data_IF_993617542149
#
_entry.id   IF_993617542149
#
_cell.length_a   1.000
_cell.length_b   1.000
_cell.length_c   1.000
_cell.angle_alpha   90.00
_cell.angle_beta   90.00
_cell.angle_gamma   90.00
#
_symmetry.space_group_name_H-M   'P 1'
#
loop_
_entity.id
_entity.type
_entity.pdbx_description
1 polymer ?
#
# COMPACT_ATOMS: atom_id res chain seq x y z
N UNK A 1 -11.44 -2.45 21.56
CA UNK A 1 -11.61 -3.35 20.56
C UNK A 1 -11.36 -2.63 19.28
N UNK A 2 -10.08 -2.43 18.86
CA UNK A 2 -9.88 -1.99 17.79
C UNK A 2 -10.40 -2.45 16.70
N UNK A 3 -11.30 -2.07 15.87
CA UNK A 3 -11.93 -2.62 14.70
C UNK A 3 -11.56 -2.25 13.46
N UNK A 4 -10.84 -2.58 12.23
CA UNK A 4 -10.83 -2.13 11.14
C UNK A 4 -11.51 -2.60 9.91
N UNK A 5 -12.33 -1.87 9.31
CA UNK A 5 -13.16 -2.52 8.04
C UNK A 5 -13.02 -2.12 7.14
N UNK A 6 -13.49 -2.31 5.76
CA UNK A 6 -13.51 -1.49 4.30
C UNK A 6 -13.73 -2.71 3.09
N UNK A 7 -13.64 -2.09 1.81
CA UNK A 7 -13.80 -3.17 0.85
C UNK A 7 -12.61 -2.81 -0.14
N UNK A 8 -12.24 -4.61 -0.33
CA UNK A 8 -11.46 -4.78 -1.40
C UNK A 8 -10.73 -3.84 -2.52
N UNK A 9 -12.17 -3.16 -2.90
CA UNK A 9 -12.14 -2.51 -4.21
C UNK A 9 -11.46 -1.25 -4.37
N UNK A 10 -11.34 -0.42 -2.70
CA UNK A 10 -10.53 0.66 -2.46
C UNK A 10 -9.68 0.18 -2.05
N UNK A 11 -9.28 -0.82 -1.92
CA UNK A 11 -7.74 -1.40 -0.70
C UNK A 11 -7.43 -2.50 -0.98
N UNK A 12 -6.37 -3.01 -1.91
CA UNK A 12 -5.80 -4.15 -2.65
C UNK A 12 -5.60 -4.98 -1.51
N UNK A 13 -5.99 -6.36 -1.46
CA UNK A 13 -5.52 -7.60 -0.52
C UNK A 13 -3.82 -7.71 -0.24
N UNK A 14 -3.16 -7.01 -1.18
CA UNK A 14 -1.39 -6.81 -1.12
C UNK A 14 -0.91 -5.67 0.19
N UNK A 15 -2.10 -4.42 -0.14
CA UNK A 15 -1.75 -3.37 0.85
C UNK A 15 -2.72 -3.48 2.28
N UNK A 16 -3.65 -3.86 2.24
CA UNK A 16 -3.97 -4.68 3.73
C UNK A 16 -2.92 -5.59 4.41
N UNK A 17 -2.28 -6.28 3.68
CA UNK A 17 -1.60 -6.97 4.28
C UNK A 17 -0.32 -6.18 4.33
N UNK A 18 0.82 -5.47 3.56
CA UNK A 18 1.57 -5.02 4.02
C UNK A 18 1.22 -3.71 4.97
N UNK A 19 -0.17 -2.88 4.71
CA UNK A 19 -0.20 -1.94 6.08
C UNK A 19 -0.15 -3.08 7.40
N UNK A 20 -0.74 -4.35 7.50
CA UNK A 20 -1.24 -5.08 8.76
C UNK A 20 0.33 -5.68 9.19
N UNK A 21 1.42 -5.82 8.12
CA UNK A 21 2.80 -6.22 8.51
C UNK A 21 3.15 -5.27 9.74
N UNK A 22 3.32 -3.62 9.00
CA UNK A 22 4.01 -2.68 9.09
C UNK A 22 3.05 -2.25 10.64
N UNK A 23 2.00 -2.20 10.95
CA UNK A 23 0.97 -2.15 12.45
C UNK A 23 1.63 -2.81 13.23
N UNK A 24 2.02 -4.39 12.95
CA UNK A 24 2.35 -5.01 13.64
C UNK A 24 1.37 -5.54 14.96
N UNK A 25 0.07 -6.25 14.74
CA UNK A 25 -0.59 -5.73 15.99
C UNK A 25 -1.25 -7.32 15.52
N UNK A 26 -1.21 -8.25 16.94
CA UNK A 26 -2.29 -9.71 16.91
C UNK A 26 -3.22 -9.15 16.31
N UNK A 27 -4.21 -10.49 15.39
CA UNK A 27 -5.46 -10.30 15.30
C UNK A 27 -6.17 -11.15 14.31
N UNK A 28 -7.41 -11.03 14.08
CA UNK A 28 -7.91 -12.10 12.93
C UNK A 28 -8.25 -10.67 11.61
N UNK A 29 -7.58 -11.06 10.42
CA UNK A 29 -7.95 -10.31 8.87
C UNK A 29 -9.07 -11.28 8.67
N UNK A 30 -10.49 -11.10 8.35
CA UNK A 30 -11.29 -11.72 7.87
C UNK A 30 -12.00 -10.79 6.66
N UNK A 31 -12.10 -11.87 5.33
CA UNK A 31 -12.04 -11.34 4.06
C UNK A 31 -13.46 -12.20 3.28
N UNK A 32 -14.19 -11.61 2.79
CA UNK A 32 -15.58 -11.82 2.66
C UNK A 32 -16.19 -11.31 1.04
N UNK A 33 -16.07 -12.48 0.36
CA UNK A 33 -17.05 -12.17 -1.90
C UNK A 33 -17.79 -13.50 -1.75
N UNK A 34 -19.27 -13.29 -2.45
CA UNK A 34 -20.19 -14.17 -2.83
C UNK A 34 -20.57 -15.10 -1.32
N UNK A 35 -19.98 -15.07 -0.26
CA UNK A 35 -20.69 -16.29 0.80
C UNK A 35 -19.62 -17.42 0.99
N UNK A 36 -18.39 -17.26 0.18
CA UNK A 36 -16.98 -17.08 0.56
C UNK A 36 -16.37 -16.33 1.32
N UNK A 37 -15.93 -16.76 2.63
CA UNK A 37 -15.23 -15.99 3.63
C UNK A 37 -13.81 -16.94 3.78
N UNK A 38 -12.54 -16.43 4.00
CA UNK A 38 -10.85 -16.07 4.17
C UNK A 38 -10.62 -15.87 5.42
N UNK A 39 -10.21 -16.14 6.43
CA UNK A 39 -9.64 -15.69 7.87
C UNK A 39 -8.10 -16.17 7.79
N UNK A 40 -7.41 -15.11 8.17
CA UNK A 40 -5.82 -15.19 8.10
C UNK A 40 -5.48 -14.17 10.25
N UNK A 41 -5.42 -15.21 10.81
CA UNK A 41 -4.79 -15.16 12.24
C UNK A 41 -3.56 -14.47 12.02
N UNK A 42 -2.72 -13.34 12.29
CA UNK A 42 -1.72 -12.76 12.60
C UNK A 42 -1.04 -12.40 14.27
N UNK A 43 0.18 -12.60 13.71
CA UNK A 43 0.93 -12.40 14.75
C UNK A 43 2.41 -11.84 14.56
N UNK A 44 3.30 -10.96 15.14
CA UNK A 44 4.91 -10.39 15.09
C UNK A 44 4.60 -10.88 13.75
N UNK A 45 4.07 -9.85 12.53
CA UNK A 45 4.75 -9.75 11.27
C UNK A 45 4.10 -11.03 10.49
N UNK A 46 4.03 -12.16 11.29
CA UNK A 46 3.83 -13.80 10.46
C UNK A 46 1.77 -14.04 10.48
N UNK A 47 1.14 -14.44 9.30
CA UNK A 47 0.39 -15.84 9.71
C UNK A 47 0.53 -16.73 10.19
N UNK A 48 -0.09 -17.15 11.65
CA UNK A 48 -0.04 -18.38 12.29
C UNK A 48 -1.25 -19.71 11.93
N UNK A 49 -2.26 -18.73 11.35
CA UNK A 49 -3.38 -19.51 11.22
C UNK A 49 -4.36 -18.78 10.21
N UNK A 50 -5.08 -20.02 9.06
CA UNK A 50 -5.75 -19.38 8.39
C UNK A 50 -7.04 -20.54 8.36
N UNK A 51 -8.37 -20.08 7.97
CA UNK A 51 -9.55 -20.43 7.70
C UNK A 51 -10.36 -20.38 6.54
N UNK A 52 -10.98 -20.56 5.77
CA UNK A 52 -11.61 -20.95 4.64
C UNK A 52 -13.31 -21.68 4.91
N UNK A 53 -14.01 -20.51 4.02
CA UNK A 53 -15.34 -21.53 3.88
C UNK A 53 -15.37 -22.12 2.57
N UNK A 54 -14.45 -21.87 1.80
CA UNK A 54 -14.33 -22.62 0.71
C UNK A 54 -13.85 -24.09 0.81
N UNK A 55 -14.56 -25.04 -0.12
CA UNK A 55 -14.27 -26.51 0.53
C UNK A 55 -13.19 -27.07 -0.08
N UNK A 56 -12.76 -26.42 -1.68
CA UNK A 56 -11.22 -26.55 -2.40
C UNK A 56 -10.18 -25.95 -1.25
N UNK A 57 -9.82 -25.38 -0.11
CA UNK A 57 -9.25 -25.00 0.64
C UNK A 57 -9.26 -26.13 2.04
N UNK A 58 -9.91 -26.83 2.11
CA UNK A 58 -9.73 -27.64 3.19
C UNK A 58 -8.42 -28.68 2.94
N UNK A 59 -7.73 -29.06 4.25
CA UNK A 59 -6.75 -29.99 4.35
C UNK A 59 -6.77 -31.23 3.31
N UNK A 60 -8.33 -32.18 4.03
CA UNK A 60 -8.26 -32.92 3.42
C UNK A 60 -8.44 -32.97 1.96
N UNK A 61 -9.21 -32.08 1.01
CA UNK A 61 -9.12 -32.15 -0.23
C UNK A 61 -7.84 -31.72 -1.06
N UNK A 62 -7.05 -30.77 -0.13
CA UNK A 62 -5.79 -30.60 -0.69
C UNK A 62 -5.18 -31.78 -0.68
N UNK A 63 -4.78 -32.62 0.31
CA UNK A 63 -3.59 -33.72 0.50
C UNK A 63 -4.70 -35.04 -0.12
N UNK A 64 -5.12 -34.68 -0.57
CA UNK A 64 -6.17 -35.87 -1.61
C UNK A 64 -5.66 -35.22 -3.30
N UNK A 65 -6.09 -34.38 -3.49
CA UNK A 65 -5.84 -33.81 -4.86
C UNK A 65 -4.00 -33.84 -5.27
N UNK A 66 -3.10 -33.93 -4.25
CA UNK A 66 -1.98 -34.08 -4.12
C UNK A 66 -1.22 -35.76 -3.97
N UNK A 67 -2.33 -36.43 -3.69
CA UNK A 67 -2.15 -37.97 -3.78
C UNK A 67 -1.36 -38.50 -2.75
N UNK A 68 -1.41 -37.44 -1.85
CA UNK A 68 -0.83 -37.65 0.01
C UNK A 68 -1.62 -38.65 1.04
N UNK A 69 -2.55 -37.95 0.32
CA UNK A 69 -3.62 -39.69 1.27
C UNK A 69 -4.65 -40.37 0.33
N UNK A 70 -4.62 -41.34 0.41
CA UNK A 70 -6.20 -42.14 -0.44
C UNK A 70 -7.88 -41.79 0.65
N UNK A 71 -8.72 -41.78 -0.40
CA UNK A 71 -10.12 -41.59 -0.47
C UNK A 71 -10.32 -42.37 0.98
N UNK A 72 -10.33 -43.51 0.86
CA UNK A 72 -10.26 -44.80 2.16
C UNK A 72 -9.75 -43.74 3.44
N UNK A 73 -8.53 -43.74 3.25
CA UNK A 73 -7.57 -42.66 4.26
C UNK A 73 -8.57 -41.62 4.89
N UNK A 74 -9.12 -40.70 3.68
CA UNK A 74 -9.58 -39.40 4.22
C UNK A 74 -10.82 -39.77 4.65
N UNK A 75 -11.75 -40.71 4.70
CA UNK A 75 -13.18 -41.01 4.61
C UNK A 75 -13.29 -41.48 6.29
N UNK A 76 -11.54 -42.46 6.47
CA UNK A 76 -12.00 -42.61 7.92
C UNK A 76 -11.05 -42.06 8.83
N UNK A 77 -10.17 -40.87 8.38
CA UNK A 77 -10.07 -39.86 9.32
C UNK A 77 -11.20 -38.64 9.41
N UNK A 78 -11.80 -38.40 8.56
CA UNK A 78 -13.71 -37.73 8.95
C UNK A 78 -14.07 -38.07 10.00
N UNK A 79 -14.34 -39.57 9.66
CA UNK A 79 -15.28 -40.37 10.49
C UNK A 79 -15.09 -40.12 12.12
N UNK A 80 -13.74 -40.68 12.10
CA UNK A 80 -13.13 -39.53 13.83
C UNK A 80 -12.78 -38.51 14.37
N UNK A 81 -13.02 -37.65 13.11
CA UNK A 81 -13.35 -36.41 13.61
C UNK A 81 -14.50 -35.59 13.75
N UNK A 82 -15.51 -36.79 13.21
CA UNK A 82 -16.98 -36.27 13.70
C UNK A 82 -16.90 -36.87 15.20
N UNK A 83 -16.32 -37.67 15.31
CA UNK A 83 -16.39 -38.25 16.79
C UNK A 83 -15.70 -37.39 18.06
N UNK A 84 -15.29 -36.17 17.25
CA UNK A 84 -14.37 -35.32 18.46
C UNK A 84 -12.50 -35.18 18.12
N UNK A 85 -12.38 -36.04 17.47
CA UNK A 85 -11.09 -35.86 17.02
C UNK A 85 -10.20 -34.94 16.34
N UNK A 86 -9.31 -34.35 16.38
CA UNK A 86 -8.44 -33.81 15.24
C UNK A 86 -8.06 -34.29 14.33
N UNK A 87 -8.93 -33.58 12.70
CA UNK A 87 -8.58 -34.18 11.95
C UNK A 87 -7.37 -34.56 11.74
N UNK A 88 -5.77 -33.44 11.51
CA UNK A 88 -4.07 -34.19 11.53
C UNK A 88 -4.03 -35.11 12.20
N UNK A 89 -4.86 -35.15 13.73
CA UNK A 89 -4.08 -36.46 14.45
C UNK A 89 -4.90 -37.91 14.03
N UNK A 90 -6.01 -37.93 13.53
CA UNK A 90 -6.44 -38.98 12.97
C UNK A 90 -5.79 -39.59 11.66
N UNK A 91 -5.12 -38.96 10.46
CA UNK A 91 -4.28 -38.88 9.98
C UNK A 91 -2.91 -39.08 10.19
N UNK A 92 -2.41 -39.12 11.03
CA UNK A 92 -1.03 -39.17 11.54
C UNK A 92 -0.79 -40.60 12.52
N UNK A 93 -1.85 -40.77 13.06
CA UNK A 93 -1.85 -42.30 13.96
C UNK A 93 -2.08 -43.18 13.04
N UNK A 94 -2.63 -43.02 11.78
CA UNK A 94 -2.68 -44.56 10.49
C UNK A 94 -2.20 -44.61 9.88
N UNK A 95 -0.57 -43.67 10.33
CA UNK A 95 0.40 -43.85 8.79
C UNK A 95 0.38 -43.34 7.56
N UNK A 96 -0.54 -42.49 7.59
CA UNK A 96 -1.03 -41.82 5.95
C UNK A 96 -0.30 -40.49 6.23
N UNK A 97 0.36 -40.11 7.14
CA UNK A 97 0.82 -38.32 6.85
C UNK A 97 1.67 -38.72 8.32
N UNK A 98 3.17 -38.30 8.06
CA UNK A 98 3.88 -37.98 9.08
C UNK A 98 3.68 -36.74 9.63
N UNK A 99 3.83 -36.49 10.86
CA UNK A 99 3.29 -34.94 11.62
C UNK A 99 4.72 -33.53 11.06
N UNK A 100 5.89 -33.92 10.05
CA UNK A 100 6.34 -33.27 9.38
C UNK A 100 5.57 -33.15 8.04
N UNK A 101 4.77 -34.38 7.27
CA UNK A 101 4.48 -33.74 6.51
C UNK A 101 2.75 -33.27 6.43
N UNK A 102 2.29 -33.50 7.89
CA UNK A 102 1.07 -32.45 8.36
C UNK A 102 1.11 -31.04 8.30
N UNK A 103 2.96 -30.31 8.87
CA UNK A 103 2.89 -29.27 9.21
C UNK A 103 3.60 -28.80 7.64
N UNK A 104 4.04 -29.18 7.16
CA UNK A 104 4.27 -28.60 5.40
C UNK A 104 2.90 -28.56 4.84
N UNK A 105 2.10 -29.59 5.03
CA UNK A 105 0.41 -29.65 4.38
C UNK A 105 -0.13 -28.25 5.02
N UNK A 106 0.04 -28.04 5.83
CA UNK A 106 -0.86 -27.34 6.90
C UNK A 106 -0.42 -25.65 6.11
N UNK A 107 0.96 -25.53 6.16
CA UNK A 107 1.84 -24.00 6.08
C UNK A 107 1.05 -24.34 4.16
N UNK A 108 1.00 -25.18 3.79
CA UNK A 108 1.23 -24.97 2.00
C UNK A 108 -0.48 -24.34 2.10
N UNK A 109 -1.78 -24.85 2.77
CA UNK A 109 -2.83 -24.54 2.89
C UNK A 109 -2.91 -23.74 3.25
N UNK A 110 -2.30 -22.93 4.22
CA UNK A 110 -2.62 -21.22 4.96
C UNK A 110 -1.72 -20.27 3.37
N UNK A 111 -0.56 -20.78 2.94
CA UNK A 111 0.02 -19.94 1.67
C UNK A 111 -1.13 -20.02 0.40
N UNK A 112 -1.40 -21.05 0.37
CA UNK A 112 -2.50 -21.37 -0.93
C UNK A 112 -4.01 -20.48 -0.46
N UNK A 113 -4.85 -20.44 0.49
CA UNK A 113 -5.39 -19.34 0.91
C UNK A 113 -5.14 -17.87 0.82
N UNK A 114 -3.98 -17.59 1.56
CA UNK A 114 -3.64 -16.17 1.40
C UNK A 114 -3.07 -15.75 -0.32
N UNK A 115 -2.78 -16.63 -0.92
CA UNK A 115 -2.64 -16.28 -2.25
C UNK A 115 -3.29 -16.27 -3.13
N UNK A 116 -4.60 -17.04 -2.92
CA UNK A 116 -5.64 -16.67 -3.32
C UNK A 116 -6.09 -15.51 -3.30
N UNK A 117 -6.06 -14.64 -2.55
CA UNK A 117 -7.13 -13.58 -2.20
C UNK A 117 -6.40 -12.48 -3.12
N UNK A 118 -5.38 -11.82 -3.46
CA UNK A 118 -4.20 -11.41 -4.45
C UNK A 118 -5.46 -11.26 -5.72
N UNK A 119 -6.40 -12.44 -6.07
CA UNK A 119 -6.90 -12.51 -7.31
C UNK A 119 -8.33 -11.32 -7.27
N UNK A 120 -8.68 -11.58 -5.55
CA UNK A 120 -10.05 -10.42 -5.21
C UNK A 120 -10.07 -9.36 -5.47
N UNK A 121 -10.38 -8.69 -6.76
CA UNK A 121 -10.68 -7.39 -7.02
C UNK A 121 -11.93 -6.97 -5.74
N UNK A 122 -12.64 -7.42 -5.45
CA UNK A 122 -13.91 -7.05 -5.07
C UNK A 122 -14.03 -7.75 -3.53
N UNK A 123 -15.17 -7.01 -2.78
CA UNK A 123 -15.45 -8.20 -1.25
C UNK A 123 -14.81 -7.31 -0.13
N UNK A 124 -15.68 -7.52 1.23
CA UNK A 124 -15.41 -6.71 2.31
C UNK A 124 -13.90 -7.27 3.17
N UNK A 125 -13.60 -6.48 3.77
CA UNK A 125 -12.46 -7.29 4.56
C UNK A 125 -12.81 -6.02 6.09
N UNK A 126 -12.34 -7.18 7.53
CA UNK A 126 -12.60 -6.99 8.86
C UNK A 126 -11.22 -7.48 9.23
N UNK A 127 -10.30 -6.41 9.83
CA UNK A 127 -9.32 -6.78 11.09
C UNK A 127 -9.67 -6.42 12.63
N UNK A 128 -9.57 -7.39 13.29
CA UNK A 128 -10.27 -7.59 14.80
C UNK A 128 -8.70 -7.92 15.63
N UNK A 129 -9.00 -6.83 15.97
CA UNK A 129 -7.35 -6.84 16.77
C UNK A 129 -7.81 -7.61 18.12
N UNK A 130 -6.42 -8.36 18.46
CA UNK A 130 -6.57 -9.42 19.39
C UNK A 130 -7.11 -10.73 19.64
N UNK A 131 -7.80 -10.85 18.10
CA UNK A 131 -9.08 -12.31 18.01
C UNK A 131 -7.98 -13.05 18.29
N UNK A 132 -8.21 -14.41 18.98
CA UNK A 132 -7.20 -15.66 18.74
C UNK A 132 -7.99 -16.52 17.67
N UNK A 133 -7.22 -17.69 17.15
CA UNK A 133 -7.71 -18.58 16.55
C UNK A 133 -8.64 -19.75 17.85
N UNK A 134 -9.95 -19.92 17.11
CA UNK A 134 -10.66 -20.97 18.18
C UNK A 134 -10.49 -22.18 18.39
N UNK A 135 -9.50 -22.47 17.55
CA UNK A 135 -9.36 -23.82 17.58
C UNK A 135 -7.42 -23.96 17.96
N UNK A 136 -6.82 -24.47 18.81
CA UNK A 136 -5.60 -24.89 19.47
C UNK A 136 -5.11 -26.05 18.16
N UNK A 137 -5.38 -25.03 16.94
CA UNK A 137 -4.50 -26.18 15.59
C UNK A 137 -3.24 -25.98 15.87
N UNK A 138 -2.44 -26.60 15.04
CA UNK A 138 -0.72 -26.73 14.47
C UNK A 138 -0.45 -25.28 14.14
N UNK A 139 0.18 -24.24 14.61
CA UNK A 139 0.37 -23.41 14.21
C UNK A 139 1.06 -23.14 13.44
N UNK A 140 0.93 -22.37 11.82
CA UNK A 140 2.17 -22.14 11.01
C UNK A 140 3.02 -20.97 10.90
N UNK A 141 4.26 -21.14 10.64
CA UNK A 141 5.46 -19.72 10.43
C UNK A 141 5.49 -19.81 9.07
N UNK A 142 4.31 -18.85 9.04
CA UNK A 142 4.48 -17.96 7.28
C UNK A 142 4.39 -16.55 7.56
N UNK A 143 5.73 -16.03 7.05
CA UNK A 143 6.09 -14.35 7.00
C UNK A 143 5.19 -13.82 6.15
N UNK A 144 4.48 -12.81 6.45
CA UNK A 144 3.73 -12.01 6.05
C UNK A 144 4.44 -11.34 4.42
N UNK A 145 5.75 -10.99 4.63
CA UNK A 145 6.55 -10.63 3.38
C UNK A 145 6.67 -11.67 2.41
N UNK A 146 6.78 -13.19 2.57
CA UNK A 146 6.65 -14.45 1.50
C UNK A 146 5.21 -14.27 1.29
N UNK A 147 4.54 -14.43 1.63
CA UNK A 147 3.11 -14.24 1.28
C UNK A 147 2.64 -12.83 0.13
N UNK A 148 3.39 -11.88 0.51
CA UNK A 148 3.37 -10.41 -0.70
C UNK A 148 4.06 -11.05 -1.60
N UNK A 149 5.62 -11.86 -1.55
CA UNK A 149 6.20 -12.09 -3.02
C UNK A 149 5.52 -12.94 -3.79
N UNK A 150 4.47 -14.07 -2.85
CA UNK A 150 4.37 -15.04 -3.79
C UNK A 150 3.19 -14.94 -4.35
N UNK A 151 2.25 -13.87 -3.45
CA UNK A 151 0.93 -13.31 -3.83
C UNK A 151 0.98 -12.41 -5.23
N UNK A 152 1.95 -11.39 -5.13
CA UNK A 152 2.53 -10.75 -6.27
C UNK A 152 2.60 -10.97 -7.42
N UNK A 153 3.35 -12.27 -7.12
CA UNK A 153 3.63 -13.34 -8.26
C UNK A 153 2.43 -14.08 -8.54
N UNK A 154 1.75 -14.38 -8.27
CA UNK A 154 0.76 -15.07 -8.83
C UNK A 154 -0.21 -14.19 -9.89
N UNK A 155 -0.61 -13.27 -9.59
CA UNK A 155 -1.48 -12.20 -10.10
C UNK A 155 -1.53 -12.85 -11.43
N UNK A 156 -2.65 -12.76 -11.91
CA UNK A 156 -2.85 -13.09 -13.69
C UNK A 156 -3.09 -12.08 -14.32
N UNK A 157 -4.32 -11.05 -13.60
CA UNK A 157 -4.68 -9.62 -14.52
C UNK A 157 -3.27 -8.97 -13.87
N UNK A 158 -2.42 -8.71 -14.75
CA UNK A 158 -1.13 -7.88 -15.01
C UNK A 158 -1.85 -7.00 -15.16
N UNK A 159 -3.05 -5.97 -16.02
CA UNK A 159 -3.32 -4.84 -15.66
C UNK A 159 -3.58 -4.04 -14.40
N UNK A 160 -3.66 -4.67 -13.51
CA UNK A 160 -4.09 -3.83 -12.42
C UNK A 160 -2.85 -2.94 -11.61
N UNK A 161 -1.42 -3.50 -12.14
CA UNK A 161 0.22 -2.96 -12.11
C UNK A 161 -0.26 -1.13 -12.22
N UNK A 162 -0.62 -1.77 -13.96
CA UNK A 162 -0.46 -0.13 -14.82
C UNK A 162 -1.48 0.85 -14.01
N UNK A 163 -2.44 0.52 -13.52
CA UNK A 163 -3.87 1.30 -12.60
C UNK A 163 -2.62 1.57 -11.80
N UNK A 164 -1.82 0.89 -10.80
CA UNK A 164 -0.79 1.05 -9.11
C UNK A 164 0.18 2.07 -9.53
N UNK A 165 0.55 1.64 -10.79
CA UNK A 165 1.85 2.34 -11.90
C UNK A 165 1.11 3.53 -13.14
N UNK A 166 0.47 4.28 -13.14
CA UNK A 166 -0.37 5.05 -14.04
C UNK A 166 0.50 5.84 -14.76
N UNK A 167 1.85 6.59 -14.12
CA UNK A 167 2.46 7.43 -14.93
C UNK A 167 4.16 6.65 -14.93
N UNK A 168 4.23 7.00 -16.23
CA UNK A 168 5.19 6.71 -17.16
C UNK A 168 6.73 7.18 -16.64
N UNK A 169 6.66 8.74 -15.91
CA UNK A 169 7.36 9.73 -15.71
C UNK A 169 7.46 9.25 -13.79
N UNK A 170 7.42 8.63 -13.90
CA UNK A 170 7.76 7.69 -11.85
C UNK A 170 9.43 7.28 -12.15
N UNK A 171 10.07 8.09 -11.04
CA UNK A 171 11.64 7.39 -11.21
C UNK A 171 11.53 6.65 -9.34
N UNK A 172 12.14 5.47 -9.73
CA UNK A 172 12.63 4.49 -8.16
C UNK A 172 13.78 4.32 -8.22
N UNK A 173 14.45 4.74 -7.21
CA UNK A 173 15.77 4.74 -6.33
C UNK A 173 16.07 3.44 -5.85
N UNK A 174 16.84 2.39 -5.90
CA UNK A 174 17.07 1.22 -4.96
C UNK A 174 17.34 1.87 -3.28
N UNK A 175 16.84 1.27 -2.60
CA UNK A 175 17.18 1.23 -1.67
C UNK A 175 18.43 0.39 -1.01
N UNK A 176 19.13 1.05 -0.26
CA UNK A 176 20.98 -0.01 -0.58
C UNK A 176 20.51 -0.77 1.18
N UNK A 177 21.88 -1.83 0.31
CA UNK A 177 22.12 -2.70 1.70
C UNK A 177 21.37 -3.28 2.93
N UNK A 178 22.07 -1.55 3.70
CA UNK A 178 21.77 -1.61 5.07
C UNK A 178 20.36 -1.03 5.53
N UNK A 179 19.61 -1.02 4.75
CA UNK A 179 18.48 -0.14 5.45
C UNK A 179 17.14 -1.22 4.75
N UNK A 180 17.52 -2.44 4.01
CA UNK A 180 16.51 -3.54 3.60
C UNK A 180 15.79 -3.82 4.98
N UNK A 181 14.16 -4.25 4.33
CA UNK A 181 13.36 -4.68 4.93
C UNK A 181 13.50 -6.11 4.92
N UNK A 182 13.20 -7.09 5.40
CA UNK A 182 14.02 -8.72 5.20
C UNK A 182 14.16 -9.02 4.66
N UNK A 183 14.82 -10.29 4.15
CA UNK A 183 15.40 -10.67 3.19
C UNK A 183 14.71 -11.76 2.39
N UNK A 184 14.05 -11.46 1.07
CA UNK A 184 13.34 -12.19 0.52
C UNK A 184 14.19 -12.40 -0.85
N UNK A 185 14.15 -13.66 -1.15
CA UNK A 185 14.88 -14.06 -2.19
C UNK A 185 14.07 -13.33 -3.39
N UNK A 186 14.93 -13.06 -4.51
CA UNK A 186 14.92 -12.32 -5.58
C UNK A 186 14.60 -13.34 -6.32
N UNK A 187 13.97 -13.25 -7.35
CA UNK A 187 14.37 -14.37 -8.78
C UNK A 187 15.13 -13.59 -10.00
N UNK A 188 15.70 -14.07 -10.69
CA UNK A 188 16.81 -13.73 -11.50
C UNK A 188 16.27 -12.56 -12.67
N UNK A 189 14.84 -12.91 -12.75
CA UNK A 189 14.14 -11.52 -13.63
C UNK A 189 14.33 -10.32 -12.60
N UNK A 190 13.51 -10.72 -11.52
CA UNK A 190 13.13 -9.57 -10.78
C UNK A 190 14.62 -8.56 -10.40
N UNK A 191 16.13 -9.30 -10.26
CA UNK A 191 17.25 -8.73 -10.37
C UNK A 191 17.65 -8.18 -11.39
N UNK A 192 17.37 -8.33 -12.64
CA UNK A 192 17.70 -7.89 -13.79
C UNK A 192 16.54 -6.59 -14.08
N UNK A 193 15.34 -6.55 -13.76
CA UNK A 193 14.95 -4.97 -13.46
C UNK A 193 14.97 -4.37 -13.04
N UNK A 194 15.86 -5.28 -11.02
CA UNK A 194 16.13 -3.85 -10.24
C UNK A 194 17.41 -3.37 -10.61
N UNK A 195 18.23 -3.83 -11.66
CA UNK A 195 19.21 -3.14 -12.04
C UNK A 195 19.24 -2.13 -13.13
N UNK A 196 18.07 -2.34 -13.84
CA UNK A 196 17.81 -1.27 -14.74
C UNK A 196 17.27 -0.20 -13.85
N UNK A 197 16.99 -0.09 -12.90
CA UNK A 197 16.77 1.40 -11.77
C UNK A 197 17.63 2.03 -11.45
N UNK A 198 18.39 2.99 -11.55
CA UNK A 198 19.69 3.90 -11.73
C UNK A 198 19.06 4.82 -10.72
N UNK A 199 17.94 5.44 -10.36
CA UNK A 199 17.66 6.24 -9.55
C UNK A 199 17.48 7.63 -10.28
N UNK A 200 16.92 7.17 -11.86
CA UNK A 200 16.87 8.09 -12.73
C UNK A 200 16.13 8.37 -13.62
N UNK A 201 16.17 6.81 -14.79
CA UNK A 201 15.21 6.45 -15.53
C UNK A 201 13.82 6.30 -14.54
N UNK A 202 13.19 6.67 -16.00
CA UNK A 202 12.10 6.95 -15.41
C UNK A 202 11.23 5.27 -15.91
N UNK A 203 9.80 5.18 -15.50
CA UNK A 203 9.28 3.83 -15.41
C UNK A 203 8.72 3.35 -16.53
N UNK A 204 8.54 4.01 -17.73
CA UNK A 204 8.68 3.68 -19.00
C UNK A 204 9.94 3.84 -19.74
N UNK A 205 10.81 4.33 -19.25
CA UNK A 205 12.78 3.92 -19.72
C UNK A 205 12.97 2.07 -19.13
N UNK A 206 12.56 2.48 -18.05
CA UNK A 206 12.55 0.94 -17.20
C UNK A 206 12.13 -0.13 -18.15
N UNK A 207 10.41 0.23 -18.79
CA UNK A 207 10.31 -0.46 -19.47
C UNK A 207 10.06 -1.12 -20.96
N UNK A 208 10.88 0.05 -21.34
CA UNK A 208 11.18 -0.32 -22.82
C UNK A 208 12.87 -0.53 -22.88
N UNK A 209 13.38 -0.82 -21.56
CA UNK A 209 14.27 -1.65 -21.63
C UNK A 209 14.44 -3.06 -21.56
N UNK A 210 13.60 -3.46 -20.49
CA UNK A 210 13.07 -4.59 -20.26
C UNK A 210 12.73 -5.44 -21.01
N UNK A 211 13.43 -6.53 -20.78
CA UNK A 211 13.02 -8.29 -22.09
C UNK A 211 12.02 -8.68 -21.60
N UNK A 212 10.83 -8.33 -20.62
CA UNK A 212 10.16 -9.07 -20.11
C UNK A 212 8.48 -8.32 -20.54
N UNK A 213 8.55 -7.44 -21.34
CA UNK A 213 7.45 -6.57 -21.70
C UNK A 213 6.96 -5.76 -20.44
N UNK A 214 5.67 -4.60 -20.91
CA UNK A 214 5.35 -3.49 -19.63
C UNK A 214 4.55 -4.88 -18.52
N UNK A 215 3.69 -5.43 -18.56
CA UNK A 215 2.92 -5.62 -17.73
C UNK A 215 3.71 -6.06 -16.42
N UNK A 216 5.08 -7.32 -17.13
CA UNK A 216 5.55 -7.80 -16.07
C UNK A 216 6.88 -7.21 -15.38
N UNK A 217 7.35 -6.05 -16.32
CA UNK A 217 7.90 -5.10 -15.55
C UNK A 217 7.59 -4.32 -14.98
N UNK A 218 6.21 -4.06 -14.59
CA UNK A 218 5.50 -3.32 -13.71
C UNK A 218 5.09 -4.12 -12.64
N UNK A 219 4.64 -5.34 -12.83
CA UNK A 219 4.33 -6.35 -11.37
C UNK A 219 6.01 -6.23 -10.74
N UNK A 220 6.88 -6.44 -11.47
CA UNK A 220 8.07 -6.82 -10.65
C UNK A 220 8.13 -5.39 -10.05
N UNK A 221 8.64 -4.03 -10.53
CA UNK A 221 8.88 -2.94 -10.18
C UNK A 221 7.64 -2.26 -8.92
N UNK A 222 6.61 -3.20 -8.90
CA UNK A 222 5.51 -3.08 -7.78
C UNK A 222 6.01 -4.10 -6.54
N UNK A 223 6.61 -5.19 -7.06
CA UNK A 223 6.94 -6.44 -5.42
C UNK A 223 8.26 -5.48 -5.46
N UNK A 224 9.03 -5.15 -5.79
CA UNK A 224 10.52 -4.40 -5.46
C UNK A 224 9.97 -3.45 -4.69
N UNK A 225 9.14 -1.95 -4.99
CA UNK A 225 8.79 -1.64 -4.13
C UNK A 225 8.41 -2.37 -2.61
N UNK A 226 7.35 -3.09 -2.83
CA UNK A 226 6.34 -3.85 -1.79
C UNK A 226 7.45 -4.40 -0.81
N UNK A 227 8.39 -4.93 -1.33
CA UNK A 227 9.12 -5.49 -0.23
C UNK A 227 10.33 -4.54 -0.25
N UNK A 228 9.82 -3.19 -0.09
CA UNK A 228 11.59 -2.65 0.21
C UNK A 228 12.61 -2.16 -0.64
N UNK A 229 12.81 -2.71 -1.38
CA UNK A 229 13.92 -3.05 -2.46
C UNK A 229 13.90 -1.59 -3.32
N UNK A 230 12.58 -0.83 -3.56
CA UNK A 230 12.88 0.47 -4.00
C UNK A 230 12.18 1.49 -3.44
N UNK A 231 12.39 2.38 -3.37
CA UNK A 231 11.18 3.64 -3.23
C UNK A 231 11.48 4.56 -3.86
N UNK A 232 10.34 5.42 -4.13
CA UNK A 232 10.01 6.39 -5.16
C UNK A 232 10.76 7.67 -5.03
N UNK A 233 11.37 8.25 -5.88
CA UNK A 233 12.61 9.24 -5.73
C UNK A 233 11.56 10.52 -5.96
N UNK A 234 11.32 11.01 -5.60
CA UNK A 234 10.28 12.28 -5.64
C UNK A 234 11.37 13.26 -6.70
N UNK A 235 10.86 13.48 -8.10
CA UNK A 235 11.65 14.24 -9.28
C UNK A 235 10.64 15.55 -9.21
N UNK A 236 10.68 16.25 -9.36
CA UNK A 236 9.52 17.43 -10.18
C UNK A 236 8.93 17.39 -11.64
N UNK A 237 7.74 16.99 -11.80
CA UNK A 237 7.26 16.68 -12.56
C UNK A 237 8.90 17.52 -14.06
N UNK A 238 8.30 16.59 -15.43
CA UNK A 238 8.74 17.29 -15.95
C UNK A 238 8.50 18.50 -16.32
N UNK A 239 9.06 19.83 -16.30
CA UNK A 239 9.24 20.96 -16.47
C UNK A 239 8.66 21.05 -17.83
N UNK A 240 7.01 21.43 -17.96
CA UNK A 240 6.92 21.57 -19.36
C UNK A 240 7.42 22.69 -20.18
N UNK A 241 8.28 22.49 -20.95
CA UNK A 241 9.06 23.37 -21.35
C UNK A 241 7.98 24.54 -21.92
N UNK A 242 7.62 25.71 -21.05
CA UNK A 242 7.22 27.20 -21.32
C UNK A 242 6.48 27.43 -20.16
N UNK A 243 7.20 27.90 -19.09
CA UNK A 243 6.41 28.58 -18.03
C UNK A 243 7.37 29.63 -17.62
N UNK A 244 7.23 31.15 -17.44
CA UNK A 244 7.59 32.03 -17.13
C UNK A 244 8.02 32.39 -15.67
N UNK A 245 9.41 32.45 -15.63
CA UNK A 245 9.99 33.36 -14.28
C UNK A 245 9.39 32.52 -13.14
N UNK A 246 10.41 32.35 -12.19
CA UNK A 246 10.32 31.70 -10.92
C UNK A 246 10.31 32.26 -9.57
N UNK A 247 9.93 34.09 -9.64
CA UNK A 247 9.33 34.81 -9.06
C UNK A 247 7.48 35.16 -8.54
N UNK A 248 7.11 34.65 -9.84
CA UNK A 248 5.65 35.14 -10.27
C UNK A 248 4.92 33.93 -9.41
N UNK A 249 3.21 34.06 -9.35
CA UNK A 249 2.45 34.07 -9.09
C UNK A 249 2.00 32.26 -9.08
N UNK A 250 2.57 31.79 -10.28
CA UNK A 250 2.83 30.41 -10.36
C UNK A 250 4.49 29.29 -9.94
N UNK A 251 5.00 30.04 -9.42
CA UNK A 251 6.00 29.63 -8.44
C UNK A 251 5.71 29.75 -7.12
N UNK A 252 5.12 30.51 -6.23
CA UNK A 252 4.04 30.34 -5.27
C UNK A 252 3.34 29.59 -4.91
N UNK A 253 2.61 29.13 -5.97
CA UNK A 253 1.58 27.55 -6.05
C UNK A 253 2.30 26.63 -6.18
N UNK A 254 3.53 26.75 -7.39
CA UNK A 254 4.09 25.22 -7.10
C UNK A 254 4.96 25.09 -5.99
N UNK A 255 5.24 25.65 -5.34
CA UNK A 255 5.98 25.38 -4.04
C UNK A 255 5.07 24.68 -2.91
N UNK A 256 3.60 25.45 -3.29
CA UNK A 256 2.88 24.80 -2.30
C UNK A 256 2.14 23.63 -2.55
N UNK A 257 2.08 23.39 -3.89
CA UNK A 257 1.60 22.26 -4.86
C UNK A 257 2.53 21.01 -4.33
N UNK A 258 3.82 21.62 -4.16
CA UNK A 258 4.97 20.63 -3.65
C UNK A 258 4.18 20.10 -2.18
N UNK A 259 4.20 21.06 -1.51
CA UNK A 259 3.66 20.53 -0.03
C UNK A 259 2.29 19.71 0.20
N UNK A 260 1.03 20.36 -0.47
CA UNK A 260 0.10 19.90 -0.51
C UNK A 260 0.11 18.10 -1.01
N UNK A 261 0.97 17.91 -2.04
CA UNK A 261 1.30 16.58 -2.76
C UNK A 261 1.80 15.29 -1.53
N UNK A 262 2.79 16.22 -1.07
CA UNK A 262 3.66 15.53 -0.07
C UNK A 262 2.64 15.73 1.33
N UNK A 263 1.95 16.00 1.55
CA UNK A 263 0.66 15.51 2.76
C UNK A 263 -0.17 15.20 1.86
N UNK A 264 -0.48 14.77 1.07
CA UNK A 264 -1.84 13.83 0.08
C UNK A 264 -1.08 12.57 0.04
N UNK A 265 0.21 12.60 -0.53
CA UNK A 265 0.83 11.54 -0.91
C UNK A 265 1.02 10.23 0.87
N UNK A 266 1.66 11.60 1.72
CA UNK A 266 1.88 10.80 2.65
C UNK A 266 0.66 10.39 3.90
N UNK A 267 -0.88 10.73 3.62
CA UNK A 267 -2.13 10.80 4.04
C UNK A 267 -2.35 9.48 3.26
N UNK A 268 -2.30 9.31 2.09
CA UNK A 268 -2.77 8.28 0.57
C UNK A 268 -2.07 7.10 1.36
N UNK A 269 -0.81 6.73 1.49
CA UNK A 269 0.03 5.77 1.98
C UNK A 269 -0.27 5.38 3.56
N UNK A 270 -0.96 6.61 4.28
CA UNK A 270 -0.90 6.09 6.00
C UNK A 270 -2.34 5.70 6.18
N UNK A 271 -3.55 6.13 5.47
CA UNK A 271 -5.12 5.88 5.68
C UNK A 271 -5.47 5.91 4.33
N UNK A 272 -4.70 5.88 2.98
CA UNK A 272 -5.70 6.00 1.83
C UNK A 272 -6.68 6.14 1.19
N UNK A 273 -7.41 6.04 0.34
CA UNK A 273 -8.13 7.31 -0.57
C UNK A 273 -9.18 7.94 0.42
N UNK A 274 -9.37 8.20 1.65
CA UNK A 274 -10.21 8.32 2.91
C UNK A 274 -9.46 10.47 2.79
N UNK A 275 -8.20 9.68 2.47
CA UNK A 275 -7.76 11.08 2.50
C UNK A 275 -7.91 12.31 1.70
N UNK A 276 -8.89 11.98 0.56
CA UNK A 276 -9.29 12.86 -0.71
C UNK A 276 -10.41 13.50 0.26
N UNK A 277 -11.23 12.76 0.55
CA UNK A 277 -12.52 13.26 1.19
C UNK A 277 -12.05 14.28 2.17
N UNK A 278 -11.02 13.80 3.15
CA UNK A 278 -10.72 14.79 4.39
C UNK A 278 -10.36 15.69 4.09
N UNK A 279 -9.12 15.80 3.07
CA UNK A 279 -8.56 17.21 2.31
C UNK A 279 -9.31 17.89 1.53
N UNK A 280 -10.27 17.66 0.61
CA UNK A 280 -11.35 18.05 -0.10
C UNK A 280 -12.32 19.00 0.66
N UNK A 281 -12.45 18.08 2.08
CA UNK A 281 -13.33 18.99 3.02
C UNK A 281 -13.11 20.27 3.53
N UNK A 282 -11.49 20.03 3.95
CA UNK A 282 -10.57 21.13 4.64
C UNK A 282 -11.00 22.32 3.46
N UNK A 283 -10.31 22.02 2.30
CA UNK A 283 -10.66 23.15 0.92
C UNK A 283 -11.78 23.79 1.10
N UNK A 284 -12.88 22.78 1.19
CA UNK A 284 -14.43 23.20 1.01
C UNK A 284 -14.81 24.60 2.47
N UNK A 285 -14.06 24.05 2.98
CA UNK A 285 -14.56 24.96 4.53
C UNK A 285 -13.35 26.19 4.56
N UNK A 286 -12.30 26.35 4.08
CA UNK A 286 -11.85 27.34 3.76
C UNK A 286 -12.33 28.18 2.41
N UNK A 287 -12.75 27.45 1.68
CA UNK A 287 -13.68 28.51 0.30
C UNK A 287 -14.71 29.71 0.98
N UNK A 288 -15.17 29.01 2.00
CA UNK A 288 -16.46 30.26 2.80
C UNK A 288 -15.42 31.18 3.76
N UNK A 289 -13.97 31.16 3.83
CA UNK A 289 -13.48 32.32 4.57
C UNK A 289 -12.70 32.75 3.12
N UNK A 290 -12.68 32.54 2.49
CA UNK A 290 -11.51 32.92 1.31
C UNK A 290 -12.31 32.91 0.36
N UNK A 291 -13.36 33.56 -0.04
CA UNK A 291 -14.38 33.00 -1.29
C UNK A 291 -13.88 33.60 -2.51
N UNK A 292 -13.07 34.73 -2.63
CA UNK A 292 -12.44 35.16 -3.39
C UNK A 292 -11.01 33.90 -3.99
N UNK A 293 -10.22 33.88 -3.11
CA UNK A 293 -9.13 32.86 -3.45
C UNK A 293 -9.85 31.95 -4.10
N UNK A 294 -10.68 30.88 -3.47
CA UNK A 294 -10.89 29.56 -3.38
C UNK A 294 -12.06 29.07 -4.08
N UNK A 295 -12.64 30.12 -4.83
CA UNK A 295 -13.73 29.97 -5.91
C UNK A 295 -13.77 29.05 -6.95
N UNK A 296 -14.63 27.92 -6.46
CA UNK A 296 -14.60 26.73 -7.70
C UNK A 296 -13.45 25.98 -7.69
N UNK A 297 -12.37 26.07 -6.89
CA UNK A 297 -10.80 25.34 -6.71
C UNK A 297 -10.99 24.25 -5.92
N UNK A 298 -10.63 23.24 -6.43
CA UNK A 298 -10.50 21.68 -6.10
C UNK A 298 -9.22 21.18 -6.14
N UNK A 299 -9.47 20.40 -4.85
CA UNK A 299 -7.90 19.34 -4.91
C UNK A 299 -7.64 18.57 -6.25
N UNK A 300 -6.85 18.37 -6.81
CA UNK A 300 -6.36 17.20 -7.63
C UNK A 300 -6.24 15.79 -7.43
N UNK A 301 -6.22 14.69 -8.21
CA UNK A 301 -5.96 13.51 -7.55
C UNK A 301 -4.42 13.27 -7.08
N UNK A 302 -3.68 14.26 -7.09
CA UNK A 302 -2.22 14.37 -6.47
C UNK A 302 -2.20 14.87 -4.91
N UNK A 303 -3.22 15.77 -4.32
CA UNK A 303 -3.45 16.95 -3.52
C UNK A 303 -3.22 18.03 -3.84
N UNK A 304 -2.95 18.64 -5.26
CA UNK A 304 -2.18 19.73 -5.94
C UNK A 304 -4.03 21.12 -5.89
N UNK A 305 -3.41 22.14 -6.53
CA UNK A 305 -4.85 23.51 -6.77
C UNK A 305 -4.04 23.56 -8.18
N UNK A 306 -5.16 24.30 -8.99
CA UNK A 306 -4.64 23.95 -10.18
C UNK A 306 -3.89 25.73 -10.19
N UNK A 307 -2.79 26.15 -10.46
CA UNK A 307 -2.41 27.39 -10.61
C UNK A 307 -3.26 28.61 -11.48
N UNK A 308 -3.66 27.85 -12.55
CA UNK A 308 -4.41 29.06 -13.40
C UNK A 308 -5.49 29.37 -12.90
N UNK A 309 -6.75 28.80 -12.50
CA UNK A 309 -7.54 29.11 -11.65
C UNK A 309 -7.17 30.15 -10.57
N UNK A 310 -6.61 29.48 -9.91
CA UNK A 310 -6.06 30.03 -8.60
C UNK A 310 -5.33 31.93 -8.84
N UNK A 311 -4.97 32.23 -10.36
CA UNK A 311 -4.54 33.40 -10.88
C UNK A 311 -5.64 34.08 -11.06
N UNK A 312 -6.53 33.01 -12.36
CA UNK A 312 -8.06 34.07 -12.15
C UNK A 312 -8.72 34.76 -11.49
N UNK A 313 -8.78 33.75 -9.97
CA UNK A 313 -9.65 34.74 -8.83
C UNK A 313 -9.00 35.92 -8.74
N UNK A 314 -7.99 35.83 -8.21
CA UNK A 314 -7.08 36.97 -7.43
C UNK A 314 -6.68 37.80 -8.60
N UNK A 315 -7.46 37.76 -9.97
CA UNK A 315 -6.78 39.10 -11.21
C UNK A 315 -7.86 40.38 -10.69
N UNK A 316 -8.76 40.30 -10.02
CA UNK A 316 -9.40 41.28 -9.63
C UNK A 316 -8.69 42.21 -8.55
N UNK A 317 -8.18 41.82 -7.96
CA UNK A 317 -7.44 42.07 -6.65
C UNK A 317 -5.63 42.76 -7.26
N UNK A 318 -5.23 44.53 -6.60
CA UNK A 318 -4.55 44.66 -7.38
C UNK A 318 -3.20 44.10 -6.74
N UNK A 319 -1.57 43.69 -7.80
CA UNK A 319 -0.83 42.44 -7.58
C UNK A 319 -0.24 42.71 -6.48
N UNK A 320 -0.16 43.30 -5.65
CA UNK A 320 0.82 43.63 -3.90
C UNK A 320 -0.43 42.95 -3.17
N UNK A 321 -1.82 43.40 -2.82
CA UNK A 321 -2.42 42.83 -2.22
C UNK A 321 -3.06 40.79 -2.36
N UNK A 322 -3.02 40.93 -3.74
CA UNK A 322 -3.78 39.73 -4.71
C UNK A 322 -2.42 38.40 -4.31
N UNK A 323 -0.74 38.65 -4.09
CA UNK A 323 0.36 38.29 -3.59
C UNK A 323 -0.15 37.61 -2.20
N UNK A 324 -0.44 38.68 -1.35
CA UNK A 324 -0.64 38.67 0.24
C UNK A 324 -1.70 37.67 0.58
N UNK A 325 -2.61 37.69 -0.51
CA UNK A 325 -4.10 37.20 -0.15
C UNK A 325 -3.64 35.99 -0.65
N UNK A 326 -3.13 35.65 -1.65
CA UNK A 326 -2.35 33.88 -2.05
C UNK A 326 -1.75 33.28 -1.36
N UNK A 327 -0.59 34.29 -0.64
CA UNK A 327 0.26 33.12 0.17
C UNK A 327 -0.39 32.87 1.90
N UNK A 328 -1.37 33.66 2.35
CA UNK A 328 -2.28 33.69 3.33
C UNK A 328 -3.02 33.11 3.14
N UNK A 329 -3.90 32.32 2.25
CA UNK A 329 -4.75 31.05 1.66
C UNK A 329 -4.05 29.95 1.46
N UNK A 330 -3.14 29.96 0.89
CA UNK A 330 -1.74 28.73 0.70
C UNK A 330 -1.89 28.26 1.95
N UNK A 331 -1.15 28.95 2.88
CA UNK A 331 -0.62 28.99 4.51
C UNK A 331 -1.97 28.22 4.94
N UNK A 332 -2.99 28.47 5.03
CA UNK A 332 -4.59 28.49 5.54
C UNK A 332 -5.02 26.97 5.10
N UNK A 333 -4.92 26.54 3.97
CA UNK A 333 -4.74 25.09 3.21
C UNK A 333 -3.76 24.55 3.62
N UNK A 334 -2.62 24.91 3.69
CA UNK A 334 -1.69 23.65 4.44
C UNK A 334 -1.81 23.44 6.09
N UNK A 335 -1.81 24.18 6.70
CA UNK A 335 -2.22 23.83 8.19
C UNK A 335 -3.26 23.16 7.98
N UNK A 336 -4.69 23.42 7.18
CA UNK A 336 -5.68 22.64 7.63
C UNK A 336 -5.54 21.17 7.28
N UNK A 337 -4.69 21.39 5.92
CA UNK A 337 -4.15 19.45 5.16
C UNK A 337 -2.82 18.78 6.82
N UNK A 338 -2.34 19.80 7.47
CA UNK A 338 -1.39 19.29 8.42
C UNK A 338 -2.24 19.06 9.80
N UNK A 339 -3.62 19.95 9.82
CA UNK A 339 -4.35 19.59 11.07
C UNK A 339 -5.29 18.42 10.69
N UNK A 340 -5.67 17.96 10.00
CA UNK A 340 -6.38 16.44 9.04
C UNK A 340 -5.21 15.64 9.35
N UNK A 341 -4.08 15.89 8.80
CA UNK A 341 -2.78 15.06 9.39
C UNK A 341 -3.07 14.61 10.61
N UNK A 342 -2.97 15.52 11.29
CA UNK A 342 -2.28 15.45 13.03
C UNK A 342 -3.71 14.53 13.39
N UNK A 343 -5.00 15.18 13.27
CA UNK A 343 -6.08 14.48 13.97
C UNK A 343 -5.95 12.89 13.14
N UNK A 344 -5.90 12.71 11.99
CA UNK A 344 -5.68 11.33 11.44
C UNK A 344 -4.72 10.45 12.10
N UNK A 345 -3.47 10.51 12.43
CA UNK A 345 -2.28 9.90 12.45
C UNK A 345 -1.39 10.49 13.60
N UNK A 346 -1.94 11.46 14.46
CA UNK A 346 -0.69 12.10 15.51
C UNK A 346 -0.18 12.82 14.82
N UNK A 347 0.32 13.32 16.67
CA UNK A 347 1.30 14.98 15.96
C UNK A 347 2.90 14.30 15.82
N UNK A 348 3.34 12.74 15.62
CA UNK A 348 4.28 12.45 15.53
C UNK A 348 4.73 12.39 14.07
N UNK A 349 3.41 11.96 12.99
CA UNK A 349 3.03 11.85 11.72
C UNK A 349 3.57 13.06 10.82
N UNK A 350 2.63 14.32 11.73
CA UNK A 350 2.94 15.47 11.55
C UNK A 350 4.13 16.03 11.51
N UNK A 351 5.21 15.69 12.61
CA UNK A 351 6.57 15.87 13.13
C UNK A 351 7.34 15.65 11.98
N UNK A 352 6.91 14.16 11.12
CA UNK A 352 7.49 13.58 9.92
C UNK A 352 7.52 14.50 8.88
N UNK A 353 6.37 14.91 7.91
CA UNK A 353 6.10 15.93 7.23
C UNK A 353 6.68 16.55 7.33
N UNK A 354 6.66 17.56 8.25
CA UNK A 354 7.10 18.73 9.08
C UNK A 354 8.84 19.03 9.11
N UNK A 355 9.46 17.63 9.01
CA UNK A 355 10.93 17.49 8.59
C UNK A 355 10.83 17.53 7.03
N UNK A 356 10.32 16.57 6.37
CA UNK A 356 10.66 16.42 5.19
C UNK A 356 10.26 17.97 4.37
N UNK A 357 9.13 18.81 4.62
CA UNK A 357 9.65 20.06 4.06
C UNK A 357 10.75 21.24 4.42
N UNK A 358 11.66 20.55 5.65
CA UNK A 358 12.84 21.59 5.83
C UNK A 358 13.78 20.85 4.56
N UNK A 359 13.91 19.71 4.29
CA UNK A 359 14.42 19.05 3.55
C UNK A 359 14.79 19.21 2.44
N UNK A 360 13.22 19.21 2.00
CA UNK A 360 13.08 19.18 0.74
C UNK A 360 13.51 20.97 0.15
N UNK A 361 14.15 21.99 0.74
CA UNK A 361 14.48 23.10 0.59
C UNK A 361 15.50 22.98 0.19
N UNK A 362 16.05 23.16 -1.22
CA UNK A 362 17.63 22.97 -1.77
C UNK A 362 18.61 23.71 -0.80
N UNK A 363 19.66 23.51 -0.80
CA UNK A 363 20.98 24.00 0.13
C UNK A 363 21.16 24.90 -1.40
N UNK A 364 21.01 26.59 -0.92
CA UNK A 364 21.01 27.51 -1.42
C UNK A 364 20.26 28.71 -1.16
N UNK A 365 20.57 29.73 -0.35
CA UNK A 365 20.29 30.79 0.18
C UNK A 365 21.08 31.66 1.07
N UNK A 366 22.33 32.44 0.67
CA UNK A 366 23.10 32.36 1.03
C UNK A 366 22.98 33.11 2.67
N UNK A 367 24.27 32.87 3.19
CA UNK A 367 24.93 33.56 4.09
C UNK A 367 24.93 34.76 3.53
N UNK A 368 24.30 36.18 3.90
CA UNK A 368 24.43 37.34 4.24
C UNK A 368 25.15 37.60 5.23
N UNK A 369 26.55 37.61 5.18
CA UNK A 369 27.60 38.10 5.90
C UNK A 369 27.38 39.58 6.77
N UNK A 370 28.36 39.36 8.04
CA UNK A 370 28.02 40.20 9.11
C UNK A 370 29.17 41.32 8.30
N UNK A 371 28.58 42.65 8.33
CA UNK A 371 28.88 43.79 8.33
C UNK A 371 28.52 44.77 9.06
#
# INVERSE_FOLDING_TARGET
MTEFRGRLKALSFADILEFLRVLNRPGLLSLSVEGTTIGLYLRDGRIVHGASTRESDRLSDLLLRRGTITRDQCDQAMRRAAAGEKLGKALVDRGGLTPRALMEARLHQVLQMAVSLFEWEDGDFVFLEREAPQDEGVEVDLPIATVLVEGLRSVRNVALFRKRMPFDWWVFEAISEGERSPAVALEPHEIYVLRLVDGERAVGDVIRLSEFGEPETLRTLFLLLTVGRLKMKARPAPEVADAPSADGFAGIVQRYNGMFGMVYQYLMKEVGPISEHLLARSLRELEATYPVLFHRTTLGGDGTVDARLLQENVRSLADEPGRAVLIQGLNELLYAELYVLRKTLGPQHEGRILRAFREARPPGGAAGSAA
#
